data_IF_738163640315
#
_entry.id   IF_738163640315
#
_cell.length_a   1.000
_cell.length_b   1.000
_cell.length_c   1.000
_cell.angle_alpha   90.00
_cell.angle_beta   90.00
_cell.angle_gamma   90.00
#
_symmetry.space_group_name_H-M   'P 1'
#
loop_
_entity.id
_entity.type
_entity.pdbx_description
1 polymer ?
#
# COMPACT_ATOMS: atom_id res chain seq x y z
N UNK A 1 -11.59 8.89 -11.38
CA UNK A 1 -11.71 7.39 -10.99
C UNK A 1 -9.52 7.85 -11.82
N UNK A 2 -8.82 7.60 -11.29
CA UNK A 2 -7.48 6.82 -12.07
C UNK A 2 -6.86 5.92 -12.31
N UNK A 3 -6.84 5.59 -13.88
CA UNK A 3 -6.93 4.36 -14.02
C UNK A 3 -5.06 3.61 -13.38
N UNK A 4 -4.68 4.25 -12.96
CA UNK A 4 -3.37 3.60 -12.47
C UNK A 4 -3.91 3.58 -10.74
N UNK A 5 -4.56 4.01 -10.13
CA UNK A 5 -5.30 3.70 -8.63
C UNK A 5 -5.64 2.14 -9.17
N UNK A 6 -6.73 2.32 -9.85
CA UNK A 6 -7.42 0.62 -10.04
C UNK A 6 -6.44 0.25 -10.63
N UNK A 7 -5.27 -0.08 -11.43
CA UNK A 7 -3.96 -0.86 -11.30
C UNK A 7 -3.12 -0.90 -10.20
N UNK A 8 -3.38 -0.53 -8.96
CA UNK A 8 -3.00 -0.47 -8.02
C UNK A 8 -3.87 -1.65 -7.14
N UNK A 9 -5.08 -1.24 -7.33
CA UNK A 9 -6.42 -2.08 -6.84
C UNK A 9 -6.03 -3.46 -7.01
N UNK A 10 -5.86 -3.86 -8.70
CA UNK A 10 -5.93 -5.12 -8.89
C UNK A 10 -4.38 -5.76 -8.81
N UNK A 11 -4.07 -5.19 -7.50
CA UNK A 11 -2.79 -5.99 -7.61
C UNK A 11 -2.89 -7.49 -6.65
N UNK A 12 -2.12 -8.42 -6.42
CA UNK A 12 -3.13 -9.68 -5.43
C UNK A 12 -2.12 -8.92 -4.10
N UNK A 13 -1.48 -8.08 -3.66
CA UNK A 13 -1.16 -7.86 -2.08
C UNK A 13 -1.85 -6.58 -1.69
N UNK A 14 -2.73 -5.93 -2.43
CA UNK A 14 -3.30 -5.20 -2.23
C UNK A 14 -4.99 -5.11 -1.73
N UNK A 15 -5.59 -4.82 -0.34
CA UNK A 15 -6.73 -4.84 0.11
C UNK A 15 -7.64 -3.77 -0.26
N UNK A 16 -7.09 -2.24 0.44
CA UNK A 16 -7.80 -1.19 -0.74
C UNK A 16 -6.93 0.01 -0.91
N UNK A 17 -7.56 0.89 -1.26
CA UNK A 17 -6.41 1.93 -2.12
C UNK A 17 -7.69 3.04 -1.92
N UNK A 18 -7.55 3.98 -1.06
CA UNK A 18 -8.16 5.32 -0.65
C UNK A 18 -7.80 6.44 -1.57
N UNK A 19 -8.40 7.42 -1.97
CA UNK A 19 -7.87 8.34 -2.83
C UNK A 19 -8.58 9.79 -2.16
N UNK A 20 -8.04 9.88 -1.25
CA UNK A 20 -8.50 11.14 -0.23
C UNK A 20 -8.19 12.55 -0.41
N UNK A 21 -7.33 12.65 -1.40
CA UNK A 21 -6.75 13.82 -1.57
C UNK A 21 -7.92 14.85 -2.59
N UNK A 22 -9.15 14.64 -2.30
CA UNK A 22 -10.26 15.54 -2.68
C UNK A 22 -10.37 16.18 -1.41
N UNK A 23 -10.29 15.56 -0.31
CA UNK A 23 -10.05 16.65 1.25
C UNK A 23 -9.32 17.26 1.35
N UNK A 24 -7.99 17.22 0.66
CA UNK A 24 -6.53 17.68 1.29
C UNK A 24 -5.60 16.38 1.87
N UNK A 25 -6.16 15.36 2.06
CA UNK A 25 -4.99 13.84 2.71
C UNK A 25 -4.08 13.35 1.54
N UNK A 26 -3.76 12.08 1.94
CA UNK A 26 -2.70 11.58 0.96
C UNK A 26 -3.47 10.56 0.56
N UNK A 27 -2.84 9.99 -0.43
CA UNK A 27 -4.06 8.54 -1.04
C UNK A 27 -3.19 7.32 -0.22
N UNK A 28 -3.83 6.66 0.65
CA UNK A 28 -3.94 5.55 1.56
C UNK A 28 -4.28 4.55 1.07
N UNK A 29 -2.64 3.46 0.70
CA UNK A 29 -3.18 2.29 0.26
C UNK A 29 -3.12 1.05 1.44
N UNK A 30 -3.88 0.46 1.73
CA UNK A 30 -4.21 -0.62 2.71
C UNK A 30 -3.65 -1.94 1.83
N UNK A 31 -2.26 -2.80 2.49
CA UNK A 31 -2.16 -4.37 1.67
C UNK A 31 -3.00 -5.07 2.71
N UNK A 32 -2.93 -6.37 1.84
CA UNK A 32 -3.54 -7.63 2.76
C UNK A 32 -2.57 -7.99 4.16
N UNK A 33 -3.63 -8.47 5.15
CA UNK A 33 -3.03 -8.61 6.55
C UNK A 33 -1.73 -9.15 6.27
N UNK A 34 -1.34 -10.57 5.30
CA UNK A 34 -0.11 -11.21 5.04
C UNK A 34 1.13 -10.77 4.24
N UNK A 35 0.55 -9.41 3.99
CA UNK A 35 1.39 -8.39 3.23
C UNK A 35 1.52 -7.15 4.44
N UNK A 36 3.57 -6.75 4.36
CA UNK A 36 3.96 -5.67 4.33
C UNK A 36 4.62 -4.65 3.42
N UNK A 37 4.54 -3.29 3.95
CA UNK A 37 5.62 -2.70 2.70
C UNK A 37 7.09 -2.98 3.41
N UNK A 38 7.81 -3.15 2.61
CA UNK A 38 9.80 -3.06 2.91
C UNK A 38 10.01 -1.75 3.74
N UNK A 39 9.03 -0.78 4.12
CA UNK A 39 10.07 0.13 4.49
C UNK A 39 10.41 0.25 5.82
N UNK A 40 10.93 1.54 6.47
CA UNK A 40 11.18 1.23 7.93
C UNK A 40 10.69 0.93 9.02
N UNK A 41 9.32 0.66 8.72
CA UNK A 41 8.50 0.32 9.91
C UNK A 41 7.60 -1.56 9.43
N UNK A 42 8.51 -2.26 9.90
CA UNK A 42 8.26 -3.37 9.66
C UNK A 42 7.03 -3.75 10.21
N UNK A 43 6.30 -4.80 9.81
CA UNK A 43 4.61 -4.93 10.69
C UNK A 43 3.61 -3.94 9.80
N UNK A 44 3.89 -3.24 9.35
CA UNK A 44 3.31 -1.77 8.76
C UNK A 44 2.56 -2.39 7.05
N UNK A 45 1.23 -2.81 7.20
CA UNK A 45 0.49 -2.95 5.63
C UNK A 45 -0.36 -1.14 5.25
N UNK A 46 0.06 -0.45 5.81
CA UNK A 46 -0.62 0.28 5.62
C UNK A 46 0.15 1.94 5.27
N UNK A 47 0.15 2.63 3.75
CA UNK A 47 0.96 3.97 4.09
C UNK A 47 0.63 4.53 2.98
N UNK A 48 0.38 5.52 3.39
CA UNK A 48 -0.02 7.36 2.62
C UNK A 48 1.32 7.48 1.63
N UNK A 49 0.43 7.92 0.40
CA UNK A 49 1.36 8.56 -0.85
C UNK A 49 0.76 10.16 -0.96
N UNK A 50 1.52 10.35 -1.31
CA UNK A 50 1.19 12.18 -1.80
C UNK A 50 0.97 12.50 -3.27
N UNK A 51 0.96 11.32 -4.53
CA UNK A 51 1.52 11.40 -5.30
C UNK A 51 0.48 9.84 -6.09
N UNK A 52 0.20 9.97 -7.13
CA UNK A 52 -0.44 8.30 -7.83
C UNK A 52 1.01 7.87 -8.24
N UNK A 53 1.96 8.62 -8.75
CA UNK A 53 3.06 8.17 -8.90
C UNK A 53 3.92 7.24 -7.98
N UNK A 54 4.31 7.63 -6.48
CA UNK A 54 4.75 7.93 -5.42
C UNK A 54 3.73 6.03 -4.96
N UNK A 55 2.20 6.13 -5.12
CA UNK A 55 1.59 4.95 -4.61
C UNK A 55 1.54 3.90 -5.87
N UNK A 56 2.17 4.09 -7.16
CA UNK A 56 2.29 3.15 -7.84
C UNK A 56 3.65 2.52 -7.67
N UNK A 57 4.77 3.26 -7.38
CA UNK A 57 6.36 2.65 -7.16
C UNK A 57 6.30 2.10 -5.66
N UNK A 58 5.43 2.94 -4.94
CA UNK A 58 5.62 2.10 -3.58
C UNK A 58 4.70 1.27 -3.44
N UNK A 59 4.23 0.54 -4.07
CA UNK A 59 3.37 -0.58 -4.07
C UNK A 59 3.34 -1.94 -5.17
N UNK A 60 4.95 -1.94 -5.59
CA UNK A 60 5.28 -2.12 -6.87
C UNK A 60 5.96 -3.94 -6.09
N UNK A 61 5.97 -5.24 -6.46
CA UNK A 61 6.49 -6.07 -5.62
C UNK A 61 7.40 -6.12 -5.34
N UNK A 62 8.35 -5.58 -5.57
CA UNK A 62 9.69 -5.07 -4.60
C UNK A 62 9.78 -4.35 -3.61
N UNK A 63 8.84 -3.28 -3.14
CA UNK A 63 8.81 -2.59 -1.90
C UNK A 63 7.65 -3.34 -1.08
N UNK A 64 7.04 -4.47 -1.68
CA UNK A 64 6.12 -4.96 -0.61
C UNK A 64 6.63 -6.63 -0.16
N UNK A 65 6.06 -7.22 0.48
CA UNK A 65 6.71 -8.50 1.19
C UNK A 65 5.74 -9.27 2.06
N UNK A 66 5.94 -10.25 2.01
CA UNK A 66 4.98 -11.32 3.19
C UNK A 66 5.51 -11.04 4.67
N UNK A 67 4.28 -10.58 5.20
CA UNK A 67 4.71 -10.28 6.42
C UNK A 67 5.33 -11.45 7.06
N UNK A 68 6.39 -11.11 7.62
CA UNK A 68 6.78 -12.63 8.27
C UNK A 68 6.12 -12.85 9.60
N UNK A 69 5.97 -14.06 10.02
CA UNK A 69 5.31 -14.40 11.02
C UNK A 69 5.73 -14.04 12.43
N UNK A 70 6.58 -12.88 12.88
CA UNK A 70 7.01 -12.50 13.94
C UNK A 70 5.87 -12.07 15.09
N UNK A 71 5.36 -13.48 15.73
CA UNK A 71 4.74 -13.22 17.01
C UNK A 71 3.99 -12.90 17.07
N UNK A 72 2.98 -14.30 17.06
CA UNK A 72 1.75 -14.17 18.20
C UNK A 72 2.91 -14.72 19.81
N UNK A 73 3.16 -13.53 20.26
CA UNK A 73 3.40 -13.89 21.72
C UNK A 73 2.44 -13.84 22.89
#
# INVERSE_FOLDING_TARGET
>A
MSKTLDAIRKQPWISAVDDEREIGNSIIVTLKREWEFCSEDPGCGVKGFDTVADARSGCARREVQLSSPAGVK
#
